data_IF_194985529824
#
_entry.id   IF_194985529824
#
_cell.length_a   1.000
_cell.length_b   1.000
_cell.length_c   1.000
_cell.angle_alpha   90.00
_cell.angle_beta   90.00
_cell.angle_gamma   90.00
#
_symmetry.space_group_name_H-M   'P 1'
#
loop_
_entity.id
_entity.type
_entity.pdbx_description
1 polymer ?
#
# COMPACT_ATOMS: atom_id res chain seq x y z
N UNK A 1 -50.30 12.68 -9.28
CA UNK A 1 -49.04 13.00 -8.09
C UNK A 1 -48.22 12.70 -9.34
N UNK A 2 -47.54 14.58 -9.53
CA UNK A 2 -46.16 14.42 -10.29
C UNK A 2 -44.82 13.88 -9.13
N UNK A 3 -44.21 12.95 -9.27
CA UNK A 3 -42.46 13.56 -8.93
C UNK A 3 -41.94 13.31 -10.45
N UNK A 4 -41.55 14.39 -10.68
CA UNK A 4 -40.07 14.30 -11.89
C UNK A 4 -38.99 14.31 -11.09
N UNK A 5 -38.42 13.03 -11.22
CA UNK A 5 -36.78 13.11 -10.28
C UNK A 5 -35.56 12.96 -11.29
N UNK A 6 -35.15 14.37 -12.06
CA UNK A 6 -33.69 14.32 -12.81
C UNK A 6 -32.89 14.06 -11.87
N UNK A 7 -32.54 12.81 -12.20
CA UNK A 7 -31.06 12.59 -12.04
C UNK A 7 -29.93 13.13 -12.99
N UNK A 8 -29.35 13.80 -12.75
CA UNK A 8 -27.63 14.07 -13.71
C UNK A 8 -26.82 13.75 -12.82
N UNK A 9 -26.57 12.78 -13.56
CA UNK A 9 -24.63 11.85 -12.94
C UNK A 9 -23.95 11.55 -14.25
N UNK A 10 -22.74 12.20 -13.60
CA UNK A 10 -21.62 12.11 -15.01
C UNK A 10 -21.57 10.82 -15.19
N UNK A 11 -22.01 9.61 -16.11
CA UNK A 11 -21.14 8.77 -16.74
C UNK A 11 -19.37 9.15 -16.94
N UNK A 12 -18.88 8.34 -15.46
CA UNK A 12 -17.17 8.20 -16.02
C UNK A 12 -17.26 6.83 -16.63
N UNK A 13 -16.56 6.54 -18.20
CA UNK A 13 -16.53 5.91 -19.36
C UNK A 13 -15.46 4.93 -18.71
N UNK A 14 -16.04 4.09 -18.28
CA UNK A 14 -15.35 2.58 -17.84
C UNK A 14 -15.69 1.37 -19.59
N UNK A 15 -14.62 1.24 -19.84
CA UNK A 15 -14.40 0.53 -20.90
C UNK A 15 -15.51 -0.67 -20.82
N UNK A 16 -16.23 -0.91 -21.94
CA UNK A 16 -16.91 -2.41 -21.91
C UNK A 16 -15.93 -3.11 -22.17
N UNK A 17 -15.93 -4.68 -21.57
CA UNK A 17 -15.57 -5.40 -22.56
C UNK A 17 -16.61 -6.15 -23.19
N UNK A 18 -16.26 -6.24 -24.39
CA UNK A 18 -17.10 -6.92 -25.33
C UNK A 18 -17.58 -8.29 -24.88
N UNK A 19 -18.62 -8.72 -24.48
CA UNK A 19 -19.63 -9.42 -24.19
C UNK A 19 -19.88 -10.13 -26.02
N UNK A 20 -19.06 -10.71 -26.50
CA UNK A 20 -19.09 -11.28 -27.51
C UNK A 20 -20.71 -11.97 -27.97
N UNK A 21 -21.57 -11.06 -28.78
CA UNK A 21 -22.94 -11.77 -28.81
C UNK A 21 -22.37 -12.88 -30.12
N UNK A 22 -22.71 -13.93 -29.54
CA UNK A 22 -22.55 -15.12 -30.51
C UNK A 22 -23.60 -15.15 -31.49
N UNK A 23 -23.27 -14.73 -33.03
CA UNK A 23 -24.34 -14.97 -34.14
C UNK A 23 -25.05 -16.23 -34.41
N UNK A 24 -25.97 -17.20 -33.78
CA UNK A 24 -26.08 -17.97 -34.28
C UNK A 24 -26.69 -18.03 -35.50
N UNK A 25 -25.57 -18.87 -36.88
CA UNK A 25 -25.65 -18.50 -38.36
C UNK A 25 -26.57 -20.02 -38.16
N UNK A 26 -27.97 -20.57 -37.67
CA UNK A 26 -28.81 -21.49 -38.12
C UNK A 26 -30.14 -20.90 -39.54
N UNK A 27 -30.15 -20.86 -40.70
CA UNK A 27 -31.15 -20.16 -41.35
C UNK A 27 -32.49 -21.21 -41.61
N UNK A 28 -33.02 -20.83 -40.09
CA UNK A 28 -34.35 -20.59 -39.76
C UNK A 28 -35.39 -20.07 -41.04
N UNK A 29 -36.51 -20.31 -41.16
CA UNK A 29 -37.10 -19.65 -42.23
C UNK A 29 -37.39 -18.16 -41.76
N UNK A 30 -37.02 -17.37 -42.85
CA UNK A 30 -37.26 -15.96 -42.61
C UNK A 30 -38.77 -15.69 -42.07
N UNK A 31 -39.10 -15.88 -40.69
CA UNK A 31 -39.65 -15.15 -39.75
C UNK A 31 -38.98 -13.73 -39.66
N UNK A 32 -39.80 -12.99 -40.43
CA UNK A 32 -39.06 -11.62 -40.70
C UNK A 32 -39.30 -11.11 -38.87
N UNK A 33 -40.28 -10.97 -38.49
CA UNK A 33 -40.24 -10.76 -37.12
C UNK A 33 -39.01 -11.28 -36.31
N UNK A 34 -38.20 -11.02 -35.67
CA UNK A 34 -37.13 -12.08 -35.05
C UNK A 34 -36.81 -11.27 -33.79
N UNK A 35 -37.90 -11.48 -32.66
CA UNK A 35 -38.08 -11.00 -31.58
C UNK A 35 -36.74 -11.58 -31.24
N UNK A 36 -35.94 -11.08 -29.92
CA UNK A 36 -34.16 -11.49 -29.47
C UNK A 36 -34.59 -10.88 -28.27
N UNK A 37 -35.05 -11.35 -26.73
CA UNK A 37 -34.91 -10.80 -25.24
C UNK A 37 -33.89 -12.02 -24.58
N UNK A 38 -32.89 -11.08 -24.09
CA UNK A 38 -31.69 -12.03 -23.42
C UNK A 38 -31.53 -11.03 -22.15
N UNK A 39 -31.16 -11.67 -21.08
CA UNK A 39 -30.76 -11.07 -19.76
C UNK A 39 -29.42 -11.77 -19.55
N UNK A 40 -28.53 -10.55 -19.22
CA UNK A 40 -26.96 -10.02 -18.21
C UNK A 40 -27.59 -10.41 -17.06
N UNK A 41 -26.57 -10.47 -16.03
CA UNK A 41 -26.76 -9.76 -14.81
C UNK A 41 -26.38 -8.91 -14.61
N UNK A 42 -26.12 -7.67 -15.55
CA UNK A 42 -26.44 -5.93 -15.63
C UNK A 42 -28.25 -5.86 -16.32
N UNK A 43 -28.95 -6.59 -16.49
CA UNK A 43 -30.34 -5.87 -16.88
C UNK A 43 -30.67 -6.85 -18.07
N UNK A 44 -32.03 -6.69 -18.66
CA UNK A 44 -32.63 -7.38 -20.04
C UNK A 44 -31.94 -6.55 -21.71
N UNK A 45 -32.25 -6.82 -22.46
CA UNK A 45 -32.22 -6.39 -23.59
C UNK A 45 -32.75 -7.12 -24.51
N UNK A 46 -34.22 -6.29 -24.76
CA UNK A 46 -35.24 -6.38 -25.96
C UNK A 46 -35.39 -5.70 -27.31
N UNK A 47 -34.94 -6.84 -28.19
CA UNK A 47 -34.59 -6.35 -29.23
C UNK A 47 -35.66 -6.81 -30.05
N UNK A 48 -36.59 -6.13 -31.11
CA UNK A 48 -37.42 -6.34 -31.82
C UNK A 48 -37.55 -5.83 -32.84
N UNK A 49 -37.31 -7.09 -34.35
CA UNK A 49 -36.81 -6.00 -35.43
C UNK A 49 -37.85 -6.99 -36.53
N UNK A 50 -37.85 -5.68 -37.20
CA UNK A 50 -38.87 -6.41 -38.88
C UNK A 50 -40.42 -6.45 -38.65
N UNK A 51 -41.04 -5.45 -37.47
CA UNK A 51 -42.08 -5.33 -37.16
C UNK A 51 -43.00 -4.22 -38.24
N UNK A 52 -44.16 -4.38 -38.52
CA UNK A 52 -44.91 -3.71 -39.37
C UNK A 52 -44.77 -2.23 -39.65
N UNK A 53 -44.41 -1.29 -40.05
CA UNK A 53 -44.22 0.13 -39.98
C UNK A 53 -45.38 1.19 -39.48
N UNK A 54 -46.86 0.43 -40.09
CA UNK A 54 -48.10 0.68 -40.28
C UNK A 54 -49.15 0.22 -39.20
N UNK A 55 -48.45 -0.91 -38.75
CA UNK A 55 -49.12 -1.97 -37.53
C UNK A 55 -48.98 -1.22 -36.38
N UNK A 56 -50.04 -1.35 -35.48
CA UNK A 56 -49.89 -0.75 -34.24
C UNK A 56 -49.53 -2.11 -33.42
N UNK A 57 -48.12 -2.39 -33.41
CA UNK A 57 -47.48 -3.02 -32.42
C UNK A 57 -47.34 -2.42 -30.53
N UNK A 58 -47.56 -3.39 -29.97
CA UNK A 58 -46.85 -3.25 -28.84
C UNK A 58 -45.98 -3.78 -28.01
N UNK A 59 -45.25 -2.84 -26.53
CA UNK A 59 -44.49 -4.54 -25.83
C UNK A 59 -44.52 -3.81 -24.59
N UNK A 60 -44.59 -5.08 -23.92
CA UNK A 60 -45.15 -4.55 -22.87
C UNK A 60 -43.61 -5.38 -22.07
N UNK A 61 -43.00 -4.84 -21.02
CA UNK A 61 -41.92 -5.29 -20.42
C UNK A 61 -41.84 -5.29 -18.74
N UNK A 62 -41.96 -6.22 -18.16
CA UNK A 62 -42.26 -6.36 -16.68
C UNK A 62 -40.98 -7.15 -16.30
N UNK A 63 -40.54 -6.25 -15.18
CA UNK A 63 -39.39 -6.67 -14.61
C UNK A 63 -39.70 -7.37 -12.76
N UNK A 64 -39.57 -7.82 -12.64
CA UNK A 64 -40.03 -8.40 -11.37
C UNK A 64 -41.33 -8.20 -10.54
N UNK A 65 -42.28 -8.60 -11.96
CA UNK A 65 -43.53 -8.15 -11.51
C UNK A 65 -44.34 -6.69 -11.68
N UNK A 66 -42.78 -5.70 -11.40
CA UNK A 66 -43.46 -4.30 -12.07
C UNK A 66 -43.09 -3.77 -13.51
N UNK A 67 -44.22 -3.03 -14.07
CA UNK A 67 -43.85 -2.91 -15.55
C UNK A 67 -43.30 -1.77 -15.60
N UNK A 68 -41.99 -2.19 -16.30
CA UNK A 68 -40.95 -0.92 -16.63
C UNK A 68 -41.44 -0.34 -17.73
N UNK A 69 -41.94 -0.75 -18.90
CA UNK A 69 -42.26 -0.24 -20.29
C UNK A 69 -43.72 -0.86 -20.58
N UNK A 70 -44.73 0.03 -21.09
CA UNK A 70 -45.41 0.02 -21.82
C UNK A 70 -45.77 0.64 -22.80
N UNK A 71 -45.57 0.66 -24.45
CA UNK A 71 -45.00 1.26 -25.56
C UNK A 71 -45.73 0.55 -26.52
N UNK A 72 -45.87 1.40 -27.67
CA UNK A 72 -46.49 1.39 -29.08
C UNK A 72 -45.04 1.63 -29.60
N UNK A 73 -44.96 0.46 -31.06
CA UNK A 73 -43.76 0.74 -31.88
C UNK A 73 -44.16 0.23 -33.00
N UNK A 74 -43.27 1.01 -34.16
CA UNK A 74 -43.47 0.87 -35.46
C UNK A 74 -42.79 -0.57 -35.86
N UNK A 75 -41.55 -0.41 -37.19
CA UNK A 75 -40.58 -1.08 -37.27
C UNK A 75 -39.99 -2.26 -36.41
N UNK A 76 -39.31 -1.60 -35.62
CA UNK A 76 -38.76 -2.01 -34.51
C UNK A 76 -38.61 -1.07 -33.11
N UNK A 77 -38.10 -1.55 -32.40
CA UNK A 77 -38.07 -1.43 -30.79
C UNK A 77 -37.20 -2.13 -30.23
N UNK A 78 -35.73 -1.41 -29.60
CA UNK A 78 -34.53 -1.62 -29.42
C UNK A 78 -34.37 -0.80 -27.99
N UNK A 79 -34.38 -1.72 -26.53
CA UNK A 79 -34.71 -0.81 -25.37
C UNK A 79 -33.67 -2.04 -24.40
N UNK A 80 -32.74 -1.38 -23.71
CA UNK A 80 -32.14 -2.10 -22.28
C UNK A 80 -32.33 -1.52 -21.42
N UNK A 81 -32.67 -2.07 -20.18
CA UNK A 81 -33.34 -2.10 -18.96
C UNK A 81 -32.29 -2.62 -18.13
N UNK A 82 -31.30 -1.85 -17.27
CA UNK A 82 -30.79 -2.03 -16.31
C UNK A 82 -31.56 -2.49 -14.89
N UNK A 83 -30.97 -3.52 -13.98
CA UNK A 83 -31.64 -4.00 -12.70
C UNK A 83 -30.80 -3.13 -11.70
N UNK A 84 -31.64 -2.75 -10.48
CA UNK A 84 -31.79 -1.70 -9.51
C UNK A 84 -30.29 -2.80 -8.81
N UNK A 85 -30.31 -4.14 -8.49
CA UNK A 85 -29.89 -5.21 -7.87
C UNK A 85 -28.98 -5.91 -8.69
N UNK A 86 -27.79 -5.83 -9.34
CA UNK A 86 -26.77 -6.76 -9.79
C UNK A 86 -26.49 -8.48 -8.98
N UNK A 87 -26.99 -8.32 -7.35
CA UNK A 87 -26.31 -9.13 -6.91
C UNK A 87 -27.59 -10.40 -6.74
N UNK A 88 -28.61 -9.93 -7.37
CA UNK A 88 -29.89 -11.36 -7.06
C UNK A 88 -30.26 -11.77 -8.74
N UNK A 89 -30.62 -12.66 -8.71
CA UNK A 89 -31.21 -12.93 -9.49
C UNK A 89 -32.91 -11.95 -9.73
N UNK A 90 -33.63 -11.83 -11.23
CA UNK A 90 -34.67 -11.07 -11.38
C UNK A 90 -35.23 -11.80 -12.83
N UNK A 91 -36.47 -11.60 -12.02
CA UNK A 91 -37.69 -12.25 -13.17
C UNK A 91 -38.03 -11.26 -14.09
N UNK A 92 -37.71 -12.29 -15.73
CA UNK A 92 -38.93 -10.95 -16.54
C UNK A 92 -39.35 -11.70 -17.40
N UNK A 93 -40.33 -9.89 -17.82
CA UNK A 93 -41.41 -11.10 -18.91
C UNK A 93 -41.60 -9.97 -19.77
N UNK A 94 -41.37 -10.32 -21.27
CA UNK A 94 -41.38 -9.20 -22.60
C UNK A 94 -42.89 -10.20 -23.18
N UNK A 95 -43.62 -8.87 -23.61
CA UNK A 95 -45.14 -9.28 -24.04
C UNK A 95 -45.26 -8.55 -25.32
N UNK A 96 -45.29 -9.44 -26.37
CA UNK A 96 -45.27 -8.51 -27.63
C UNK A 96 -46.73 -8.60 -28.21
N UNK A 97 -47.18 -7.70 -28.68
CA UNK A 97 -49.01 -7.75 -29.32
C UNK A 97 -48.59 -6.91 -30.41
N UNK A 98 -49.04 -7.64 -31.65
CA UNK A 98 -48.89 -7.45 -33.11
C UNK A 98 -49.95 -7.50 -33.82
N UNK A 99 -50.88 -6.87 -34.64
CA UNK A 99 -52.19 -7.38 -35.35
C UNK A 99 -52.34 -9.00 -35.82
N UNK A 100 -53.16 -9.58 -35.00
CA UNK A 100 -52.99 -10.40 -35.71
C UNK A 100 -53.02 -11.34 -34.33
N UNK A 101 -52.57 -12.49 -34.31
CA UNK A 101 -51.86 -13.76 -33.36
C UNK A 101 -50.80 -14.53 -33.91
N UNK A 102 -49.96 -13.95 -34.94
CA UNK A 102 -48.76 -14.87 -35.37
C UNK A 102 -47.60 -14.07 -35.27
N UNK A 103 -47.42 -13.04 -34.90
CA UNK A 103 -46.19 -12.25 -34.27
C UNK A 103 -46.49 -11.58 -32.85
N UNK A 104 -47.10 -12.45 -32.07
CA UNK A 104 -47.35 -12.03 -30.49
C UNK A 104 -46.38 -12.97 -30.18
N UNK A 105 -45.38 -12.60 -28.80
CA UNK A 105 -44.47 -12.96 -28.52
C UNK A 105 -45.25 -12.43 -26.55
N UNK A 106 -44.67 -13.94 -26.26
CA UNK A 106 -44.88 -14.07 -24.27
C UNK A 106 -43.67 -15.04 -23.98
N UNK A 107 -42.88 -14.25 -23.55
CA UNK A 107 -41.48 -14.80 -23.30
C UNK A 107 -41.19 -14.59 -21.62
N UNK A 108 -41.40 -15.47 -20.38
CA UNK A 108 -40.25 -15.15 -19.28
C UNK A 108 -39.27 -16.55 -19.13
N UNK A 109 -38.66 -15.29 -18.33
CA UNK A 109 -37.40 -16.47 -17.72
C UNK A 109 -36.37 -15.52 -16.67
N UNK A 110 -35.66 -16.11 -16.01
CA UNK A 110 -34.73 -15.52 -14.93
C UNK A 110 -33.26 -15.11 -15.58
N UNK A 111 -32.98 -13.90 -14.71
CA UNK A 111 -31.27 -13.19 -15.00
C UNK A 111 -30.44 -13.92 -13.89
N UNK A 112 -29.35 -14.51 -14.46
CA UNK A 112 -28.29 -14.61 -13.31
C UNK A 112 -27.98 -13.56 -12.38
N UNK A 113 -27.67 -14.06 -11.14
CA UNK A 113 -26.81 -12.57 -10.80
C UNK A 113 -25.55 -12.34 -10.95
N UNK A 114 -25.04 -11.45 -10.80
CA UNK A 114 -23.51 -10.78 -11.01
C UNK A 114 -23.08 -11.56 -9.90
N UNK A 115 -21.49 -12.30 -10.76
CA UNK A 115 -20.48 -12.90 -9.83
C UNK A 115 -20.20 -11.39 -8.54
N UNK A 116 -20.30 -12.05 -7.35
CA UNK A 116 -19.62 -11.34 -6.11
C UNK A 116 -18.04 -10.74 -6.49
N UNK A 117 -18.32 -9.71 -6.69
CA UNK A 117 -16.66 -9.07 -6.92
C UNK A 117 -15.43 -10.01 -6.37
N UNK A 118 -14.69 -10.09 -7.00
CA UNK A 118 -13.38 -11.15 -6.33
C UNK A 118 -12.41 -10.16 -5.42
N UNK A 119 -13.34 -10.23 -4.07
CA UNK A 119 -12.43 -9.91 -2.81
C UNK A 119 -11.18 -10.09 -3.02
N UNK A 120 -10.28 -9.60 -3.08
CA UNK A 120 -8.85 -9.41 -3.77
C UNK A 120 -8.41 -9.33 -1.84
N UNK A 121 -8.13 -11.68 -1.30
CA UNK A 121 -7.79 -11.73 -0.21
C UNK A 121 -6.44 -10.70 0.10
N UNK A 122 -6.25 -10.20 1.03
CA UNK A 122 -5.13 -9.11 1.17
C UNK A 122 -4.05 -10.40 1.26
N UNK A 123 -3.08 -9.46 0.80
CA UNK A 123 -1.85 -10.07 0.64
C UNK A 123 -1.08 -11.15 1.96
N UNK A 124 -1.47 -12.31 1.74
CA UNK A 124 -1.28 -13.30 2.99
C UNK A 124 0.26 -12.70 3.50
N UNK A 125 0.24 -12.00 4.50
CA UNK A 125 1.29 -11.64 4.93
C UNK A 125 2.45 -12.99 5.20
N UNK A 126 3.06 -13.15 4.27
CA UNK A 126 4.64 -14.34 4.52
C UNK A 126 5.05 -13.45 5.91
N UNK A 127 5.18 -13.94 7.33
CA UNK A 127 5.93 -14.47 8.20
C UNK A 127 7.26 -13.48 8.22
N UNK A 128 7.90 -12.49 8.37
CA UNK A 128 9.02 -12.08 8.12
C UNK A 128 9.68 -13.51 8.50
N UNK A 129 10.89 -13.76 7.49
CA UNK A 129 11.98 -14.81 7.36
C UNK A 129 12.36 -14.73 8.46
N UNK A 130 12.64 -15.15 9.61
CA UNK A 130 13.16 -15.02 10.77
C UNK A 130 15.21 -15.29 10.53
N UNK A 131 15.93 -14.30 10.37
CA UNK A 131 16.97 -14.20 10.32
C UNK A 131 17.83 -14.96 11.74
N UNK A 132 18.62 -15.49 10.98
CA UNK A 132 19.58 -16.56 12.02
C UNK A 132 19.87 -15.71 13.25
N UNK A 133 20.48 -16.31 14.28
CA UNK A 133 20.59 -15.42 15.55
C UNK A 133 22.47 -14.52 15.17
N UNK A 134 22.37 -13.80 14.99
CA UNK A 134 23.69 -13.27 15.03
C UNK A 134 24.23 -13.96 16.16
N UNK A 135 25.95 -14.17 15.64
CA UNK A 135 26.73 -14.55 16.94
C UNK A 135 27.66 -13.57 17.19
N UNK A 136 26.84 -12.88 18.37
CA UNK A 136 27.87 -12.04 18.93
C UNK A 136 29.03 -13.08 19.84
N UNK A 137 30.40 -11.93 19.46
CA UNK A 137 31.52 -13.27 20.34
C UNK A 137 31.67 -12.89 21.83
N UNK A 138 31.62 -13.62 22.50
CA UNK A 138 32.15 -13.33 23.97
C UNK A 138 33.36 -12.16 24.79
N UNK A 139 32.01 -11.47 25.53
CA UNK A 139 33.31 -10.32 25.75
C UNK A 139 34.31 -10.95 26.53
N UNK A 140 35.85 -10.38 26.28
CA UNK A 140 36.97 -10.57 26.59
C UNK A 140 37.14 -10.21 28.27
N UNK A 141 37.94 -9.99 29.05
CA UNK A 141 37.79 -9.39 31.08
C UNK A 141 38.51 -8.70 30.37
N UNK A 142 38.54 -7.13 30.90
CA UNK A 142 38.94 -6.15 31.06
C UNK A 142 40.22 -6.37 32.07
N UNK A 143 41.70 -5.62 31.54
CA UNK A 143 42.34 -5.67 32.41
C UNK A 143 42.59 -4.68 33.53
N UNK A 144 43.24 -4.82 34.44
CA UNK A 144 43.06 -4.02 35.32
C UNK A 144 44.42 -3.57 36.02
N UNK A 145 44.66 -2.56 36.26
CA UNK A 145 46.38 -2.21 37.12
C UNK A 145 46.07 -1.12 38.26
N UNK A 146 46.36 -1.47 39.20
CA UNK A 146 46.39 -0.77 40.92
C UNK A 146 47.46 -0.44 41.07
N UNK A 147 47.73 0.91 41.24
CA UNK A 147 48.70 1.43 42.49
C UNK A 147 48.70 2.21 43.19
N UNK A 148 49.09 2.16 44.61
CA UNK A 148 48.90 2.87 46.03
C UNK A 148 49.86 3.54 46.47
N UNK A 149 49.68 4.99 46.62
CA UNK A 149 50.74 5.77 47.57
C UNK A 149 50.64 6.20 47.92
N UNK A 150 50.93 6.02 49.66
CA UNK A 150 50.45 6.65 50.93
C UNK A 150 51.78 7.77 50.92
N UNK A 151 51.22 9.06 50.96
CA UNK A 151 51.59 10.74 51.65
C UNK A 151 51.55 10.32 52.91
N UNK A 152 52.56 10.98 54.20
CA UNK A 152 52.55 11.50 55.47
C UNK A 152 52.57 12.63 55.40
N UNK A 153 51.58 13.43 56.26
CA UNK A 153 52.03 14.54 56.77
C UNK A 153 51.87 14.75 58.07
N UNK A 154 53.07 14.50 58.71
CA UNK A 154 53.11 14.97 60.32
C UNK A 154 52.89 15.82 60.56
N UNK A 155 53.03 16.86 60.30
CA UNK A 155 52.33 18.20 60.99
C UNK A 155 50.74 18.06 61.00
N UNK A 156 49.83 17.68 60.27
CA UNK A 156 48.50 17.36 60.29
C UNK A 156 48.43 16.27 60.96
N UNK A 157 49.45 15.08 60.94
CA UNK A 157 48.96 13.85 62.01
C UNK A 157 48.60 13.30 60.78
N UNK A 158 48.22 12.89 59.42
CA UNK A 158 48.14 12.49 58.44
C UNK A 158 48.35 11.54 58.03
N UNK A 159 47.64 10.11 57.07
CA UNK A 159 48.52 9.54 55.71
C UNK A 159 46.93 9.93 54.97
N UNK A 160 47.38 10.46 53.72
CA UNK A 160 46.83 10.30 52.31
C UNK A 160 47.30 9.29 51.88
N UNK A 161 45.94 7.60 51.08
CA UNK A 161 46.66 7.40 50.90
C UNK A 161 45.62 7.01 49.52
N UNK A 162 46.53 7.56 48.22
CA UNK A 162 46.36 7.92 46.80
C UNK A 162 46.00 6.43 46.15
N UNK A 163 45.49 5.78 45.49
CA UNK A 163 44.69 4.73 45.10
C UNK A 163 44.65 4.62 43.65
N UNK A 164 45.27 4.32 42.31
CA UNK A 164 45.31 4.78 40.99
C UNK A 164 44.71 3.32 40.60
N UNK A 165 43.80 3.31 39.76
CA UNK A 165 43.41 1.99 39.39
C UNK A 165 43.25 2.43 37.60
N UNK A 166 43.68 2.00 37.05
CA UNK A 166 43.73 1.86 35.32
C UNK A 166 42.72 0.75 34.78
N UNK A 167 41.98 0.92 34.15
CA UNK A 167 41.04 0.03 33.60
C UNK A 167 41.05 -0.46 32.33
N UNK A 168 41.04 -1.33 31.26
CA UNK A 168 41.44 -1.09 29.91
C UNK A 168 40.55 -2.13 29.37
N UNK A 169 38.87 -1.59 29.00
CA UNK A 169 38.28 -2.17 28.52
C UNK A 169 38.14 -3.13 27.16
N UNK A 170 37.06 -3.15 26.83
CA UNK A 170 37.18 -3.95 25.59
C UNK A 170 35.65 -3.14 24.57
N UNK A 171 35.48 -2.57 23.09
CA UNK A 171 34.65 -2.09 22.46
C UNK A 171 34.46 -3.45 21.69
N UNK A 172 33.28 -3.36 20.75
CA UNK A 172 32.90 -4.21 19.90
C UNK A 172 33.13 -3.88 18.51
N UNK A 173 34.17 -3.77 17.63
CA UNK A 173 33.76 -3.32 16.36
C UNK A 173 32.75 -3.84 15.52
N UNK A 174 31.62 -3.63 15.59
CA UNK A 174 30.70 -4.09 14.69
C UNK A 174 30.52 -4.22 12.92
N UNK A 175 31.84 -3.29 12.42
CA UNK A 175 32.23 -4.08 10.90
C UNK A 175 32.53 -5.23 10.83
N UNK A 176 33.58 -5.47 12.00
CA UNK A 176 34.58 -6.88 11.67
C UNK A 176 34.33 -7.73 13.02
N UNK A 177 33.28 -7.57 13.38
CA UNK A 177 32.69 -8.60 14.39
C UNK A 177 33.92 -9.04 15.79
N UNK A 178 34.59 -7.77 16.16
CA UNK A 178 35.94 -8.09 16.92
C UNK A 178 35.89 -7.55 17.56
N UNK A 179 36.33 -7.72 19.17
CA UNK A 179 36.51 -7.08 20.37
C UNK A 179 37.79 -5.99 19.94
N UNK A 180 38.01 -4.78 20.09
CA UNK A 180 39.00 -4.02 19.82
C UNK A 180 39.36 -3.64 21.64
N UNK A 181 40.61 -3.44 21.97
CA UNK A 181 40.53 -2.75 23.07
C UNK A 181 40.08 -1.04 23.55
N UNK A 182 39.03 -0.58 24.73
CA UNK A 182 38.88 0.71 24.42
C UNK A 182 40.33 1.50 24.95
N UNK A 183 39.63 2.50 25.34
CA UNK A 183 40.98 3.59 25.85
C UNK A 183 40.99 3.29 27.44
N UNK A 184 41.98 3.08 27.68
CA UNK A 184 41.89 3.01 29.30
C UNK A 184 41.49 4.05 30.18
N UNK A 185 40.39 3.77 31.14
CA UNK A 185 40.03 4.77 31.96
C UNK A 185 40.99 4.39 33.59
N UNK A 186 41.00 5.88 33.89
CA UNK A 186 41.80 6.22 35.12
C UNK A 186 41.04 6.06 36.27
N UNK A 187 40.50 5.92 37.49
CA UNK A 187 40.05 6.14 38.51
C UNK A 187 40.91 6.62 39.61
N UNK A 188 41.35 7.38 39.93
CA UNK A 188 42.01 7.75 41.66
C UNK A 188 40.83 8.14 42.54
N UNK A 189 41.45 7.49 43.64
CA UNK A 189 41.10 7.19 44.57
C UNK A 189 41.63 7.64 46.30
N UNK A 190 40.78 8.87 46.71
CA UNK A 190 42.05 9.31 48.42
C UNK A 190 40.96 8.71 49.36
N UNK A 191 41.99 8.26 50.60
CA UNK A 191 41.92 7.74 51.66
C UNK A 191 42.30 8.49 52.74
N UNK A 192 41.62 8.97 53.47
CA UNK A 192 42.91 9.92 54.96
C UNK A 192 42.58 8.99 56.21
N UNK A 193 43.65 8.87 56.95
CA UNK A 193 43.57 8.50 57.99
C UNK A 193 44.81 9.29 58.85
N UNK A 194 44.34 8.74 60.50
CA UNK A 194 45.40 9.14 61.36
C UNK A 194 46.70 8.62 61.28
N UNK A 195 47.98 9.45 61.25
CA UNK A 195 49.20 8.66 61.05
C UNK A 195 49.56 8.18 62.66
N UNK A 196 49.78 6.90 62.50
CA UNK A 196 50.29 6.03 63.65
C UNK A 196 51.86 6.83 64.21
N UNK A 197 52.21 6.70 65.71
CA UNK A 197 53.26 7.27 66.06
C UNK A 197 54.10 6.65 65.88
N UNK A 198 54.11 5.59 65.00
CA UNK A 198 55.43 5.04 63.88
C UNK A 198 55.65 5.79 62.91
N UNK A 199 54.64 6.22 62.12
CA UNK A 199 54.67 6.73 60.82
C UNK A 199 55.12 8.40 61.10
N UNK A 200 55.13 9.02 61.68
CA UNK A 200 55.65 10.24 62.24
C UNK A 200 57.00 10.02 63.21
N UNK A 201 57.61 9.24 63.38
CA UNK A 201 59.19 9.17 63.68
C UNK A 201 59.72 10.74 63.02
N UNK A 202 60.02 11.43 63.83
CA UNK A 202 60.79 12.83 63.44
C UNK A 202 62.39 12.18 63.00
N UNK A 203 62.68 11.68 62.01
CA UNK A 203 63.82 11.67 61.74
C UNK A 203 64.96 12.71 62.64
N UNK A 204 65.31 12.23 63.19
CA UNK A 204 66.67 13.39 63.52
C UNK A 204 67.63 13.89 62.31
N UNK A 205 67.36 14.68 62.14
CA UNK A 205 67.90 15.57 61.09
C UNK A 205 68.96 15.13 60.60
N UNK A 206 69.26 13.84 59.65
CA UNK A 206 70.62 13.16 58.98
C UNK A 206 71.46 14.54 58.99
N UNK A 207 72.84 14.16 59.82
CA UNK A 207 74.07 15.10 59.76
C UNK A 207 74.40 14.96 58.06
N UNK A 208 74.42 16.33 57.87
CA UNK A 208 74.30 16.79 56.48
C UNK A 208 75.62 16.04 55.74
N UNK A 209 75.01 15.30 54.88
CA UNK A 209 76.13 14.34 53.96
C UNK A 209 76.27 15.06 52.66
N UNK A 210 77.09 15.80 51.98
CA UNK A 210 76.97 16.59 50.72
C UNK A 210 76.34 15.69 49.73
N UNK A 211 75.87 15.94 48.58
CA UNK A 211 74.70 15.48 47.95
C UNK A 211 75.79 15.02 46.60
N UNK A 212 75.70 13.53 46.13
CA UNK A 212 76.61 13.40 45.09
C UNK A 212 75.25 13.62 44.01
N UNK A 213 75.53 14.31 42.80
CA UNK A 213 74.97 15.17 41.87
C UNK A 213 74.04 14.09 40.84
N UNK A 214 73.10 13.80 40.66
CA UNK A 214 72.17 12.73 39.71
C UNK A 214 71.50 13.40 39.00
N UNK A 215 71.55 13.41 37.63
CA UNK A 215 70.92 13.59 36.67
C UNK A 215 69.62 13.16 36.07
N UNK A 216 68.76 13.82 36.92
CA UNK A 216 67.27 13.13 36.50
C UNK A 216 66.76 14.04 35.32
N UNK A 217 66.47 13.22 34.28
CA UNK A 217 65.77 13.81 33.22
C UNK A 217 64.56 14.20 33.42
N UNK A 218 64.08 15.58 32.58
CA UNK A 218 63.10 16.55 33.59
C UNK A 218 62.31 15.58 33.18
N UNK A 219 60.68 15.21 34.34
CA UNK A 219 59.67 14.96 34.05
C UNK A 219 59.16 16.04 33.26
N UNK A 220 58.11 15.35 31.73
CA UNK A 220 57.51 16.17 31.11
C UNK A 220 56.42 16.91 32.30
N UNK A 221 56.13 17.91 32.08
CA UNK A 221 55.02 18.96 32.61
C UNK A 221 53.68 18.55 31.71
N UNK A 222 52.83 17.89 33.29
CA UNK A 222 51.42 17.81 33.27
C UNK A 222 50.66 18.91 32.60
N UNK A 223 49.98 18.82 31.55
CA UNK A 223 49.01 19.59 31.20
C UNK A 223 48.09 20.79 31.75
N UNK A 224 47.83 21.95 32.31
CA UNK A 224 46.74 22.29 33.29
C UNK A 224 45.69 21.29 32.89
N UNK A 225 44.89 20.73 33.79
CA UNK A 225 43.56 20.40 34.09
C UNK A 225 42.50 21.38 34.22
N UNK A 226 42.00 21.73 33.00
CA UNK A 226 40.88 22.63 32.99
C UNK A 226 39.94 21.98 33.21
N UNK A 227 39.14 22.98 34.31
CA UNK A 227 37.90 22.62 34.95
C UNK A 227 36.86 22.55 33.46
N UNK A 228 36.09 20.82 33.96
CA UNK A 228 34.73 21.08 32.89
C UNK A 228 33.70 22.23 32.61
N UNK A 229 33.68 22.91 31.36
CA UNK A 229 33.06 23.45 31.20
C UNK A 229 31.73 23.67 31.91
N UNK A 230 30.71 24.47 32.17
CA UNK A 230 29.52 23.98 33.25
C UNK A 230 28.83 23.92 31.92
N UNK A 231 28.14 22.55 31.35
CA UNK A 231 27.45 22.12 30.11
C UNK A 231 25.60 23.16 30.79
N UNK A 232 25.72 24.32 29.84
CA UNK A 232 24.33 24.88 30.13
C UNK A 232 22.97 23.79 29.52
N UNK A 233 22.33 23.91 29.92
CA UNK A 233 20.97 23.11 29.14
C UNK A 233 20.64 23.18 28.07
N UNK A 234 19.76 22.91 26.98
CA UNK A 234 19.33 23.83 25.84
C UNK A 234 18.47 24.10 26.23
N UNK A 235 18.19 25.49 25.65
CA UNK A 235 17.39 26.37 25.86
C UNK A 235 16.15 25.54 24.42
N UNK A 236 15.00 25.14 24.90
CA UNK A 236 13.82 24.53 24.55
C UNK A 236 13.25 25.87 24.02
N UNK A 237 12.95 25.85 22.33
CA UNK A 237 12.48 26.89 21.85
C UNK A 237 11.23 26.50 21.41
N UNK A 238 10.17 27.37 22.01
CA UNK A 238 8.50 26.93 21.69
C UNK A 238 8.19 27.11 20.23
N UNK A 239 7.83 25.34 20.04
CA UNK A 239 7.32 25.42 18.61
C UNK A 239 5.57 25.85 18.42
N UNK A 240 5.46 26.75 17.94
CA UNK A 240 4.59 27.41 17.21
C UNK A 240 3.79 26.85 16.26
N UNK A 241 2.77 26.28 17.13
CA UNK A 241 1.47 25.72 16.37
C UNK A 241 1.05 27.10 14.69
N UNK A 242 0.26 26.22 14.09
CA UNK A 242 0.06 26.74 12.62
C UNK A 242 -0.94 27.60 12.92
N UNK A 243 -1.01 28.46 11.21
CA UNK A 243 -2.28 29.73 11.22
C UNK A 243 -2.87 28.67 10.07
N UNK A 244 -4.01 28.44 10.44
CA UNK A 244 -5.35 28.72 9.60
C UNK A 244 -5.06 29.82 8.72
N UNK A 245 -5.38 29.64 6.90
CA UNK A 245 -5.09 30.24 6.53
C UNK A 245 -6.09 29.72 5.14
N UNK A 246 -7.41 30.29 5.52
CA UNK A 246 -8.51 29.77 4.31
C UNK A 246 -7.84 30.26 2.98
N UNK A 247 -8.50 29.47 1.78
CA UNK A 247 -9.07 30.12 0.45
C UNK A 247 -7.94 30.59 -0.76
N UNK A 248 -7.30 29.30 -1.87
CA UNK A 248 -8.33 29.86 -2.82
C UNK A 248 -8.11 28.79 -3.89
N UNK A 249 -9.17 28.60 -4.71
CA UNK A 249 -9.24 27.82 -5.96
C UNK A 249 -8.05 28.01 -6.57
N UNK A 250 -7.51 26.95 -7.73
CA UNK A 250 -7.18 26.59 -9.02
C UNK A 250 -6.95 25.07 -9.29
N UNK A 251 -8.17 25.22 -9.90
CA UNK A 251 -7.61 23.79 -11.06
C UNK A 251 -6.81 23.59 -11.29
N UNK A 252 -5.89 22.91 -11.68
CA UNK A 252 -5.08 22.11 -12.46
C UNK A 252 -4.93 20.50 -12.64
N UNK A 253 -6.10 20.30 -13.92
CA UNK A 253 -5.76 18.85 -14.07
C UNK A 253 -4.63 18.84 -15.14
N UNK A 254 -3.91 17.22 -14.97
CA UNK A 254 -2.93 17.29 -16.02
C UNK A 254 -3.36 17.01 -17.24
N UNK A 255 -2.42 18.13 -18.20
CA UNK A 255 -3.01 17.43 -19.80
C UNK A 255 -2.80 16.41 -20.14
N UNK A 256 -3.28 15.17 -20.60
CA UNK A 256 -3.68 14.25 -20.89
C UNK A 256 -3.09 14.45 -22.50
N UNK A 257 -1.95 14.13 -23.35
CA UNK A 257 -2.10 14.62 -24.39
C UNK A 257 -2.21 13.17 -24.91
N UNK A 258 -3.36 12.81 -25.86
CA UNK A 258 -3.42 12.25 -26.44
C UNK A 258 -3.31 12.20 -28.18
N UNK A 259 -2.22 12.10 -28.39
CA UNK A 259 -1.71 12.39 -30.31
C UNK A 259 -2.87 11.33 -30.93
N UNK A 260 -3.59 11.64 -31.42
CA UNK A 260 -4.67 11.05 -32.41
C UNK A 260 -4.07 10.89 -33.50
N UNK A 261 -2.82 10.63 -33.83
CA UNK A 261 -2.24 10.50 -35.11
C UNK A 261 -1.98 8.71 -35.15
N UNK A 262 -2.06 8.75 -36.37
CA UNK A 262 -1.62 6.69 -37.03
C UNK A 262 -2.74 5.85 -36.77
N UNK A 263 -3.45 5.85 -38.40
CA UNK A 263 -3.53 4.67 -39.16
C UNK A 263 -4.64 3.67 -38.92
N UNK A 264 -5.17 4.29 -39.93
CA UNK A 264 -6.23 3.44 -40.77
C UNK A 264 -5.22 2.38 -41.16
N UNK A 265 -6.24 1.20 -41.23
CA UNK A 265 -6.14 0.27 -42.35
C UNK A 265 -7.58 -0.52 -43.04
N UNK A 266 -7.85 -0.14 -44.15
CA UNK A 266 -8.52 -1.10 -44.77
C UNK A 266 -8.51 -2.12 -44.34
N UNK A 267 -10.18 -2.80 -43.93
CA UNK A 267 -10.07 -4.08 -44.07
C UNK A 267 -11.15 -4.62 -45.26
N UNK A 268 -11.52 -3.99 -46.28
CA UNK A 268 -12.02 -4.00 -47.43
C UNK A 268 -11.81 -5.86 -47.90
N UNK A 269 -12.67 -6.92 -48.26
CA UNK A 269 -12.68 -7.75 -49.23
C UNK A 269 -13.05 -8.92 -48.32
N UNK A 270 -14.73 -9.74 -48.51
CA UNK A 270 -14.85 -11.10 -48.65
C UNK A 270 -15.81 -10.79 -49.38
N UNK A 271 -16.51 -11.36 -50.51
CA UNK A 271 -16.75 -12.20 -51.74
C UNK A 271 -17.66 -12.86 -51.06
N UNK A 272 -18.83 -12.67 -51.55
CA UNK A 272 -19.51 -13.22 -53.06
C UNK A 272 -18.81 -14.88 -52.55
N UNK A 273 -19.66 -16.07 -52.49
CA UNK A 273 -20.18 -16.76 -52.71
C UNK A 273 -21.90 -17.59 -51.90
N UNK A 274 -22.42 -17.67 -52.53
CA UNK A 274 -23.86 -18.73 -51.92
C UNK A 274 -25.06 -18.13 -53.12
N UNK A 275 -24.93 -17.97 -54.20
CA UNK A 275 -26.02 -18.15 -55.01
C UNK A 275 -25.68 -19.76 -55.87
N UNK A 276 -26.02 -20.91 -55.64
CA UNK A 276 -26.59 -21.85 -55.83
C UNK A 276 -26.45 -23.59 -55.05
N UNK A 277 -27.74 -23.46 -54.32
CA UNK A 277 -28.27 -24.49 -54.33
C UNK A 277 -29.79 -24.36 -53.52
N UNK A 278 -30.78 -25.57 -54.03
CA UNK A 278 -32.00 -25.88 -54.03
C UNK A 278 -32.83 -25.56 -55.15
N UNK A 279 -32.45 -25.56 -56.07
CA UNK A 279 -33.93 -25.88 -57.25
C UNK A 279 -33.74 -27.64 -57.40
N UNK A 280 -33.88 -28.43 -56.51
CA UNK A 280 -34.01 -29.79 -56.42
C UNK A 280 -35.78 -30.44 -55.34
N UNK A 281 -36.35 -29.74 -55.52
CA UNK A 281 -37.60 -30.79 -55.63
C UNK A 281 -39.30 -30.71 -55.90
N UNK A 282 -39.03 -30.99 -57.16
CA UNK A 282 -40.26 -31.08 -58.19
C UNK A 282 -40.77 -32.73 -57.69
N UNK A 283 -41.70 -32.72 -57.63
CA UNK A 283 -42.58 -34.03 -57.83
C UNK A 283 -42.27 -35.30 -57.59
N UNK A 284 -43.26 -35.89 -56.00
CA UNK A 284 -43.64 -37.21 -56.65
C UNK A 284 -44.91 -36.97 -55.16
N UNK A 285 -45.98 -37.49 -55.81
CA UNK A 285 -47.01 -37.84 -54.76
C UNK A 285 -48.80 -36.43 -55.60
N UNK A 286 -49.19 -37.15 -56.54
CA UNK A 286 -50.08 -38.67 -56.77
C UNK A 286 -50.60 -39.38 -55.42
#
# INVERSE_FOLDING_TARGET
MKIHTKFIAGFNASVLVGAALVLFAGAAPATAHTPKVAATCDGVTVALTNYGATAKNSAEVIIDGETVEDTTFGKEFIEEYEFDDRTVAHSYTVVVDAPGTAHDVDTSDESEPCPAPVQEEPPVVTPPVEEPPVVVPEMPQPNETVTSVDDVNCDSKTVTTTTTTVTTGWTLDETSNTWVKAEPVTTVKETVRDATEGECTVETPPTSVTPPVEDTPPTPASPPVVPPAAVTPPVTVPTTAPVDDTTTVSDSLPATGSDTAWAIPLAGGLLLAGAALMLVRRTRRA
#
